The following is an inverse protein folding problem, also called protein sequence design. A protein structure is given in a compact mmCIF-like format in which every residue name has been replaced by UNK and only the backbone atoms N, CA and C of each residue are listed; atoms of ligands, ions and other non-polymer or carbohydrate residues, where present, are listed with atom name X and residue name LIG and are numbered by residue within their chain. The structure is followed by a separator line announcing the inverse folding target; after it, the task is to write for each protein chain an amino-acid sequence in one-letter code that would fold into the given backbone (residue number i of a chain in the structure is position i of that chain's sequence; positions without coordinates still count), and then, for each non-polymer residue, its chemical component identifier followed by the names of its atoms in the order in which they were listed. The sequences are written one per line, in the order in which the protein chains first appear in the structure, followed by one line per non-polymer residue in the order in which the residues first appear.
data_IF_608130160853
#
_entry.id   IF_608130160853
#
_cell.length_a   1.000
_cell.length_b   1.000
_cell.length_c   1.000
_cell.angle_alpha   90.00
_cell.angle_beta   90.00
_cell.angle_gamma   90.00
#
_symmetry.space_group_name_H-M   'P 1'
#
loop_
_entity.id
_entity.type
_entity.pdbx_description
1 polymer ?
#
# COMPACT_ATOMS: atom_id res chain seq x y z
N UNK A 1 2.60 -30.23 -38.66
CA UNK A 1 1.73 -28.86 -37.62
C UNK A 1 3.54 -28.53 -36.53
N UNK A 2 3.54 -27.47 -36.81
CA UNK A 2 4.90 -26.83 -35.72
C UNK A 2 4.38 -26.94 -34.49
N UNK A 3 5.16 -27.34 -32.75
CA UNK A 3 4.15 -27.55 -32.09
C UNK A 3 3.79 -26.33 -31.28
N UNK A 4 3.07 -25.51 -31.00
CA UNK A 4 2.60 -24.43 -30.18
C UNK A 4 3.45 -24.13 -29.73
N UNK A 5 4.43 -22.70 -29.80
CA UNK A 5 5.64 -22.25 -28.22
C UNK A 5 4.70 -22.00 -27.46
N UNK A 6 5.27 -21.87 -26.14
CA UNK A 6 5.22 -21.64 -24.82
C UNK A 6 4.45 -19.70 -25.13
N UNK A 7 4.86 -18.76 -25.74
CA UNK A 7 4.41 -17.94 -25.71
C UNK A 7 3.07 -17.56 -26.38
N UNK A 8 2.66 -18.37 -27.61
CA UNK A 8 1.86 -18.73 -28.39
C UNK A 8 0.65 -19.29 -27.50
N UNK A 9 0.62 -19.90 -26.62
CA UNK A 9 -0.48 -20.59 -25.44
C UNK A 9 -0.39 -19.81 -25.11
N UNK A 10 0.38 -19.01 -23.74
CA UNK A 10 0.50 -17.95 -23.14
C UNK A 10 -0.33 -16.87 -23.50
N UNK A 11 -0.34 -16.45 -24.63
CA UNK A 11 -1.18 -15.41 -25.07
C UNK A 11 -2.37 -15.67 -25.46
N UNK A 12 -2.38 -16.71 -26.03
CA UNK A 12 -4.13 -17.11 -26.36
C UNK A 12 -4.51 -17.71 -25.47
N UNK A 13 -4.39 -18.64 -24.08
CA UNK A 13 -4.85 -18.44 -22.60
C UNK A 13 -4.88 -16.56 -22.05
N UNK A 14 -4.45 -15.93 -22.42
CA UNK A 14 -4.44 -14.74 -21.78
C UNK A 14 -5.53 -13.97 -22.36
N UNK A 15 -5.90 -14.07 -23.83
CA UNK A 15 -6.93 -13.70 -24.20
C UNK A 15 -8.10 -14.10 -24.17
N UNK A 16 -8.29 -15.36 -24.28
CA UNK A 16 -9.33 -16.06 -23.35
C UNK A 16 -10.05 -15.60 -22.15
N UNK A 17 -8.63 -15.08 -21.30
CA UNK A 17 -9.24 -15.08 -19.69
C UNK A 17 -9.82 -13.48 -19.16
N UNK A 18 -9.13 -12.36 -20.75
CA UNK A 18 -9.70 -10.70 -20.70
C UNK A 18 -10.81 -10.91 -21.73
N UNK A 19 -11.41 -11.84 -22.63
CA UNK A 19 -12.26 -11.78 -22.52
C UNK A 19 -13.65 -12.38 -22.23
N UNK A 20 -13.11 -13.53 -21.37
CA UNK A 20 -14.24 -14.25 -20.26
C UNK A 20 -14.51 -13.64 -18.51
N UNK A 21 -13.50 -11.85 -19.35
CA UNK A 21 -13.82 -10.83 -18.07
C UNK A 21 -13.01 -10.97 -16.65
N UNK A 22 -11.96 -11.42 -16.53
CA UNK A 22 -11.12 -11.99 -15.50
C UNK A 22 -10.67 -10.50 -15.51
N UNK A 23 -9.89 -9.73 -14.30
CA UNK A 23 -9.62 -8.66 -14.40
C UNK A 23 -8.32 -8.69 -14.61
N UNK A 24 -7.66 -7.44 -15.29
CA UNK A 24 -6.26 -7.23 -15.78
C UNK A 24 -5.15 -7.84 -15.06
N UNK A 25 -4.91 -7.09 -13.42
CA UNK A 25 -3.77 -7.62 -12.65
C UNK A 25 -4.00 -9.40 -12.25
N UNK A 26 -5.48 -10.10 -12.29
CA UNK A 26 -5.12 -11.53 -12.11
C UNK A 26 -5.40 -11.80 -13.46
N UNK A 27 -4.92 -11.77 -14.45
CA UNK A 27 -4.95 -12.04 -15.74
C UNK A 27 -3.39 -11.83 -15.59
N UNK A 28 -2.48 -10.89 -15.75
CA UNK A 28 -1.27 -10.61 -15.85
C UNK A 28 -0.63 -12.10 -14.64
N UNK A 29 -0.74 -11.96 -13.26
CA UNK A 29 -0.35 -13.19 -12.41
C UNK A 29 -0.59 -14.84 -12.65
N UNK A 30 -1.67 -14.91 -13.72
CA UNK A 30 -2.04 -15.87 -14.38
C UNK A 30 -1.28 -16.51 -15.34
N UNK A 31 -0.75 -15.14 -16.17
CA UNK A 31 -0.04 -15.53 -17.64
C UNK A 31 1.49 -15.94 -16.80
N UNK A 32 1.83 -15.20 -15.84
CA UNK A 32 2.75 -15.21 -15.30
C UNK A 32 3.21 -16.69 -14.59
N UNK A 33 2.21 -17.23 -13.92
CA UNK A 33 2.46 -19.00 -13.63
C UNK A 33 2.04 -19.63 -14.13
N UNK A 34 1.01 -19.65 -15.32
CA UNK A 34 1.18 -20.37 -16.66
C UNK A 34 2.53 -20.38 -17.47
N UNK A 35 3.06 -19.37 -17.62
CA UNK A 35 4.67 -19.49 -18.30
C UNK A 35 5.53 -20.25 -16.98
N UNK A 36 5.81 -20.01 -16.40
CA UNK A 36 6.37 -20.98 -15.26
C UNK A 36 6.56 -22.03 -15.44
N UNK A 37 5.04 -23.23 -15.17
CA UNK A 37 4.66 -24.13 -15.35
C UNK A 37 5.25 -25.06 -16.85
N UNK A 38 4.97 -24.27 -17.46
CA UNK A 38 5.26 -24.51 -18.91
C UNK A 38 6.58 -24.62 -19.12
N UNK A 39 7.49 -23.58 -18.52
CA UNK A 39 8.95 -23.80 -18.90
C UNK A 39 9.53 -24.59 -18.18
N UNK A 40 8.91 -25.21 -16.75
CA UNK A 40 9.32 -25.75 -16.14
C UNK A 40 8.89 -27.26 -17.04
N UNK A 41 7.35 -27.79 -17.35
CA UNK A 41 7.40 -28.87 -18.22
C UNK A 41 8.12 -29.06 -19.36
N UNK A 42 8.67 -27.89 -19.90
CA UNK A 42 9.10 -28.24 -21.33
C UNK A 42 10.60 -28.63 -20.50
N UNK A 43 11.21 -28.30 -19.71
CA UNK A 43 12.64 -28.36 -19.23
C UNK A 43 12.68 -29.97 -18.78
N UNK A 44 11.71 -30.42 -18.28
CA UNK A 44 11.39 -32.23 -17.96
C UNK A 44 11.31 -32.65 -18.99
N UNK A 45 11.46 -32.39 -19.85
CA UNK A 45 10.91 -33.20 -21.33
C UNK A 45 9.90 -33.57 -21.53
N UNK A 46 8.81 -32.77 -21.39
CA UNK A 46 7.27 -33.00 -21.58
C UNK A 46 6.77 -31.70 -22.03
N UNK A 47 5.78 -32.34 -23.66
CA UNK A 47 5.47 -31.77 -24.37
C UNK A 47 4.61 -30.88 -23.69
N UNK A 48 4.15 -29.59 -24.32
CA UNK A 48 3.38 -28.65 -23.59
C UNK A 48 2.30 -29.16 -24.08
N UNK A 49 1.08 -30.13 -25.00
CA UNK A 49 0.29 -30.67 -24.75
C UNK A 49 0.09 -31.33 -23.65
N UNK A 50 1.14 -31.87 -23.05
CA UNK A 50 0.84 -33.12 -22.01
C UNK A 50 0.20 -32.30 -20.68
N UNK A 51 0.61 -30.94 -20.69
CA UNK A 51 0.43 -29.73 -19.53
C UNK A 51 -0.99 -29.19 -19.71
N UNK A 52 -1.60 -28.85 -21.03
CA UNK A 52 -2.66 -27.65 -21.79
C UNK A 52 -3.65 -28.95 -21.95
N UNK A 53 -3.29 -30.23 -22.36
CA UNK A 53 -4.19 -31.49 -22.80
C UNK A 53 -4.72 -30.90 -24.37
N UNK A 54 -5.60 -31.30 -24.96
CA UNK A 54 -6.32 -31.22 -26.44
C UNK A 54 -6.81 -30.31 -26.56
N UNK A 55 -7.45 -29.52 -25.82
CA UNK A 55 -8.19 -28.26 -25.92
C UNK A 55 -8.04 -26.92 -24.72
N UNK A 56 -7.19 -25.82 -25.61
CA UNK A 56 -6.97 -25.12 -24.72
C UNK A 56 -7.83 -24.42 -24.37
N UNK A 57 -8.65 -23.87 -24.88
CA UNK A 57 -10.26 -22.99 -24.37
C UNK A 57 -10.88 -23.93 -22.96
N UNK A 58 -10.88 -25.33 -22.86
CA UNK A 58 -11.59 -25.56 -21.82
C UNK A 58 -9.93 -25.80 -20.58
N UNK A 59 -8.85 -25.63 -20.96
CA UNK A 59 -7.76 -25.52 -19.88
C UNK A 59 -7.78 -23.95 -19.76
N UNK A 60 -8.06 -22.98 -20.25
CA UNK A 60 -7.88 -21.49 -20.10
C UNK A 60 -9.32 -21.63 -19.33
N UNK A 61 -10.30 -21.77 -19.45
CA UNK A 61 -11.83 -21.60 -18.43
C UNK A 61 -11.49 -22.45 -17.27
N UNK A 62 -11.02 -23.37 -16.97
CA UNK A 62 -11.01 -24.50 -15.70
C UNK A 62 -9.73 -23.10 -14.90
N UNK A 63 -8.40 -22.39 -15.65
CA UNK A 63 -8.20 -21.23 -14.82
C UNK A 63 -8.90 -20.60 -14.19
N UNK A 64 -9.70 -19.56 -15.25
CA UNK A 64 -10.67 -19.09 -15.37
C UNK A 64 -11.64 -19.15 -13.76
N UNK A 65 -12.16 -20.37 -13.97
CA UNK A 65 -13.04 -20.72 -12.98
C UNK A 65 -12.29 -20.62 -11.01
N UNK A 66 -11.06 -21.08 -11.58
CA UNK A 66 -10.65 -21.01 -9.91
C UNK A 66 -9.89 -19.59 -9.51
N UNK A 67 -9.54 -19.25 -10.53
CA UNK A 67 -9.61 -17.32 -10.22
C UNK A 67 -11.00 -16.64 -9.89
N UNK A 68 -12.33 -17.12 -9.92
CA UNK A 68 -13.01 -16.73 -9.27
C UNK A 68 -13.72 -17.26 -8.51
N UNK A 69 -13.03 -17.90 -7.86
CA UNK A 69 -13.77 -18.74 -6.42
C UNK A 69 -14.43 -19.87 -6.75
N UNK A 70 -15.24 -20.66 -5.61
CA UNK A 70 -16.73 -21.55 -6.10
C UNK A 70 -17.70 -20.68 -6.04
N UNK A 71 -18.87 -20.73 -7.17
CA UNK A 71 -19.80 -20.41 -7.00
C UNK A 71 -20.45 -20.25 -5.85
N UNK A 72 -21.33 -19.03 -5.40
CA UNK A 72 -21.47 -18.73 -3.97
C UNK A 72 -22.36 -19.75 -3.64
N UNK A 73 -21.98 -20.86 -3.01
CA UNK A 73 -23.22 -21.83 -2.52
C UNK A 73 -24.16 -20.78 -1.61
N UNK A 74 -25.81 -20.75 -2.15
CA UNK A 74 -26.37 -20.25 -1.25
C UNK A 74 -26.84 -20.36 0.33
N UNK A 75 -25.38 -19.76 0.90
CA UNK A 75 -25.59 -19.16 2.32
C UNK A 75 -25.56 -17.86 1.93
N UNK A 76 -26.01 -17.43 2.79
CA UNK A 76 -26.41 -15.74 3.07
C UNK A 76 -24.89 -15.15 3.33
N UNK A 77 -24.25 -14.78 2.41
CA UNK A 77 -22.96 -13.70 2.87
C UNK A 77 -23.16 -12.41 2.42
N UNK A 78 -23.60 -11.42 3.48
CA UNK A 78 -23.48 -9.97 3.07
C UNK A 78 -22.32 -9.86 2.02
N UNK A 79 -22.51 -9.23 0.82
CA UNK A 79 -21.65 -8.95 -0.46
C UNK A 79 -20.01 -8.89 0.04
N UNK A 80 -19.57 -9.21 -0.82
CA UNK A 80 -17.73 -9.01 -0.55
C UNK A 80 -17.31 -7.84 -0.60
N UNK A 81 -17.20 -6.93 0.52
CA UNK A 81 -16.73 -5.83 0.05
C UNK A 81 -15.90 -5.36 -1.13
N UNK A 82 -15.97 -4.62 -1.44
CA UNK A 82 -15.24 -4.19 -2.70
C UNK A 82 -14.16 -3.92 -2.32
N UNK A 83 -13.17 -4.74 -3.14
CA UNK A 83 -11.54 -4.67 -3.29
C UNK A 83 -11.73 -3.52 -3.93
N UNK A 84 -10.71 -2.33 -3.24
CA UNK A 84 -10.83 -0.98 -4.00
C UNK A 84 -9.24 -1.39 -4.75
N UNK A 85 -9.34 -1.64 -6.04
CA UNK A 85 -7.83 -1.58 -6.75
C UNK A 85 -7.25 0.08 -6.23
N UNK A 86 -6.26 -0.04 -5.38
CA UNK A 86 -5.25 0.74 -4.91
C UNK A 86 -4.32 1.03 -6.05
N UNK A 87 -4.83 1.92 -7.10
CA UNK A 87 -4.62 2.75 -8.17
C UNK A 87 -3.55 3.99 -7.71
N UNK A 88 -2.33 3.90 -6.52
CA UNK A 88 -2.20 4.77 -6.06
C UNK A 88 -1.24 5.31 -6.92
N UNK A 89 -1.80 6.54 -7.93
CA UNK A 89 -1.33 7.10 -8.81
C UNK A 89 0.18 8.00 -8.56
N UNK A 90 1.34 7.14 -8.54
CA UNK A 90 2.47 7.83 -7.86
C UNK A 90 3.32 8.99 -8.80
N UNK A 91 2.20 9.38 -9.71
CA UNK A 91 1.81 10.84 -10.17
C UNK A 91 1.60 11.93 -9.94
N UNK A 92 1.36 11.66 -8.00
CA UNK A 92 0.94 12.75 -7.34
C UNK A 92 2.13 13.51 -6.81
N UNK A 93 3.47 12.67 -6.51
CA UNK A 93 4.47 13.46 -5.98
C UNK A 93 5.12 13.89 -6.73
N UNK A 94 5.14 13.36 -8.37
CA UNK A 94 6.07 14.44 -9.55
C UNK A 94 5.35 15.20 -9.91
N UNK A 95 4.08 15.32 -10.15
CA UNK A 95 3.48 16.82 -10.10
C UNK A 95 3.58 17.93 -9.12
N UNK A 96 3.98 17.57 -8.09
CA UNK A 96 4.22 18.35 -6.90
C UNK A 96 5.09 19.19 -7.21
N UNK A 97 6.54 18.26 -7.19
CA UNK A 97 7.94 18.33 -7.65
C UNK A 97 7.96 19.17 -9.01
N UNK A 98 7.29 18.92 -9.83
CA UNK A 98 7.02 19.56 -10.99
C UNK A 98 6.65 21.40 -10.68
N UNK A 99 5.95 21.10 -9.70
CA UNK A 99 5.03 22.21 -9.59
C UNK A 99 5.88 23.93 -8.64
N UNK A 100 6.74 23.06 -8.04
CA UNK A 100 7.66 23.75 -7.16
C UNK A 100 9.03 24.22 -8.10
N UNK A 101 9.51 22.98 -8.74
CA UNK A 101 10.45 23.32 -10.03
C UNK A 101 9.71 24.94 -10.66
N UNK A 102 8.41 24.25 -11.86
CA UNK A 102 8.08 25.39 -12.34
C UNK A 102 8.15 27.05 -11.65
N UNK A 103 7.55 27.18 -10.39
CA UNK A 103 7.65 27.99 -9.68
C UNK A 103 8.98 28.72 -9.53
N UNK A 104 9.75 28.34 -9.21
CA UNK A 104 10.84 28.66 -8.60
C UNK A 104 11.87 29.12 -10.08
N UNK A 105 11.69 28.20 -11.36
CA UNK A 105 12.02 28.76 -12.46
C UNK A 105 11.20 30.29 -12.75
N UNK A 106 10.16 30.42 -12.70
CA UNK A 106 9.53 31.16 -13.03
C UNK A 106 10.06 32.82 -12.08
N UNK A 107 10.28 32.62 -10.67
CA UNK A 107 10.75 33.57 -10.04
C UNK A 107 11.88 33.92 -10.50
N UNK A 108 13.13 32.86 -10.73
CA UNK A 108 13.87 33.39 -11.58
C UNK A 108 14.09 34.47 -12.70
N UNK A 109 13.38 33.85 -13.41
CA UNK A 109 13.58 34.41 -14.82
C UNK A 109 12.13 36.00 -14.56
N UNK A 110 10.78 35.93 -14.04
CA UNK A 110 10.35 36.99 -13.66
C UNK A 110 10.69 38.17 -12.87
N UNK A 111 10.91 37.78 -12.05
CA UNK A 111 11.06 39.02 -10.52
C UNK A 111 11.96 40.00 -10.79
N UNK A 112 12.09 40.90 -10.59
CA UNK A 112 12.99 42.25 -10.70
C UNK A 112 14.21 41.47 -10.07
N UNK A 113 15.37 41.98 -10.52
CA UNK A 113 17.15 41.88 -10.01
C UNK A 113 17.25 43.32 -9.16
N UNK A 114 17.54 43.45 -8.20
CA UNK A 114 17.98 44.36 -7.52
C UNK A 114 19.63 44.49 -6.87
N UNK A 115 20.28 45.13 -7.40
CA UNK A 115 21.78 45.39 -7.66
C UNK A 115 22.25 45.97 -6.69
N UNK A 116 21.07 46.87 -5.74
CA UNK A 116 21.25 47.47 -4.48
C UNK A 116 21.65 46.42 -3.25
N UNK A 117 21.56 45.23 -3.34
CA UNK A 117 21.59 44.37 -2.52
C UNK A 117 23.07 44.33 -1.93
N UNK A 118 23.71 44.17 -0.85
CA UNK A 118 24.85 43.21 -0.63
C UNK A 118 24.49 41.29 -1.10
N UNK A 119 24.70 40.83 -2.24
CA UNK A 119 24.38 39.37 -2.62
C UNK A 119 24.47 38.43 -2.00
N UNK A 120 25.87 38.80 -1.26
CA UNK A 120 26.79 37.78 -0.46
C UNK A 120 25.94 37.71 1.09
N UNK A 121 25.61 38.69 1.47
CA UNK A 121 24.90 38.62 2.53
C UNK A 121 23.56 37.47 2.84
N UNK A 122 23.31 38.02 1.85
CA UNK A 122 21.61 37.34 1.75
C UNK A 122 21.72 35.66 1.17
N UNK A 123 22.77 35.58 0.35
CA UNK A 123 22.53 33.91 0.02
C UNK A 123 23.54 33.03 1.63
N UNK A 124 24.11 34.00 2.06
CA UNK A 124 24.47 33.68 3.40
C UNK A 124 23.40 33.10 4.67
N UNK A 125 22.72 34.32 4.58
CA UNK A 125 20.99 34.11 5.59
C UNK A 125 20.57 32.64 4.88
N UNK A 126 20.12 32.66 4.18
CA UNK A 126 18.99 31.75 3.22
C UNK A 126 19.88 30.33 3.34
N UNK A 127 21.73 30.38 3.25
CA UNK A 127 22.36 28.71 2.64
C UNK A 127 22.66 28.27 4.98
N UNK A 128 22.76 29.22 5.74
CA UNK A 128 23.08 28.94 7.05
C UNK A 128 21.42 29.12 7.56
N UNK A 129 20.81 29.39 7.39
CA UNK A 129 19.34 28.75 7.58
C UNK A 129 18.82 27.76 6.92
N UNK A 130 18.90 27.53 5.97
CA UNK A 130 18.58 25.95 5.33
C UNK A 130 19.62 24.85 6.04
N UNK A 131 20.79 25.30 6.57
CA UNK A 131 21.61 24.14 6.94
C UNK A 131 21.16 23.87 8.69
N UNK A 132 20.87 24.89 9.17
CA UNK A 132 20.56 25.00 10.93
C UNK A 132 19.41 24.04 10.62
N UNK A 133 18.05 24.46 9.77
CA UNK A 133 17.02 23.72 9.43
C UNK A 133 16.95 22.19 9.73
N UNK A 134 17.81 22.14 8.31
CA UNK A 134 18.09 20.24 8.38
C UNK A 134 18.33 19.89 9.47
N UNK A 135 20.00 20.68 10.05
CA UNK A 135 20.24 20.02 11.20
C UNK A 135 19.50 19.66 12.59
N UNK A 136 18.66 20.76 12.49
CA UNK A 136 17.28 20.68 13.24
C UNK A 136 16.38 19.57 13.74
N UNK A 137 16.49 19.22 11.95
CA UNK A 137 15.59 18.16 11.93
C UNK A 137 16.05 16.66 12.05
N UNK A 138 17.70 16.79 11.94
CA UNK A 138 18.16 15.33 12.38
C UNK A 138 18.28 15.32 13.82
N UNK A 139 17.94 16.59 14.89
CA UNK A 139 17.97 15.97 16.02
C UNK A 139 16.48 15.83 16.31
N UNK A 140 15.41 16.11 15.89
CA UNK A 140 14.37 16.16 16.20
C UNK A 140 13.51 14.97 15.42
N UNK A 141 13.84 14.12 13.93
CA UNK A 141 13.06 13.16 13.82
C UNK A 141 11.97 13.27 13.58
N UNK A 142 11.41 14.27 12.83
CA UNK A 142 9.59 14.68 12.83
C UNK A 142 9.41 14.79 11.53
N UNK A 143 10.52 15.10 10.58
CA UNK A 143 10.17 15.59 9.07
C UNK A 143 9.11 17.44 8.97
N UNK A 144 9.49 17.91 10.22
CA UNK A 144 8.84 19.01 10.29
C UNK A 144 9.34 20.28 9.49
N UNK A 145 10.69 20.41 10.01
CA UNK A 145 11.42 21.38 9.84
C UNK A 145 12.21 21.48 8.04
N UNK A 146 12.29 19.95 7.35
CA UNK A 146 12.51 19.49 6.40
C UNK A 146 12.04 20.68 5.40
N UNK A 147 10.62 20.86 5.12
CA UNK A 147 9.62 22.05 4.13
C UNK A 147 10.67 23.30 3.98
N UNK A 148 10.49 23.50 5.36
CA UNK A 148 11.22 24.87 5.34
C UNK A 148 13.00 25.00 5.29
N UNK A 149 13.89 24.08 5.37
CA UNK A 149 14.87 23.83 4.35
C UNK A 149 14.94 23.91 3.20
N UNK A 150 14.23 22.82 2.46
CA UNK A 150 14.08 23.20 1.03
C UNK A 150 13.10 24.36 0.26
N UNK A 151 12.51 25.19 0.79
CA UNK A 151 12.22 26.65 0.73
C UNK A 151 13.33 27.53 1.36
N UNK A 152 14.43 27.63 1.99
CA UNK A 152 15.54 28.54 2.59
C UNK A 152 16.45 27.98 1.21
N UNK A 153 16.40 27.33 0.81
CA UNK A 153 17.93 26.05 -0.10
C UNK A 153 17.08 27.36 -1.45
N UNK A 154 16.07 26.94 -1.52
CA UNK A 154 15.46 27.41 -2.93
C UNK A 154 15.70 28.82 -3.21
N UNK A 155 15.20 30.14 -1.88
CA UNK A 155 15.21 31.25 -2.11
C UNK A 155 17.40 31.51 -1.73
N UNK A 156 17.77 31.27 -1.34
CA UNK A 156 19.66 30.71 -1.67
C UNK A 156 19.48 30.60 -3.08
N UNK A 157 19.47 29.77 -3.95
CA UNK A 157 19.65 29.93 -5.59
C UNK A 157 18.59 31.01 -6.17
N UNK A 158 17.90 31.43 -5.60
CA UNK A 158 17.60 33.23 -6.25
C UNK A 158 18.69 34.30 -5.86
N UNK A 159 18.86 33.81 -4.79
CA UNK A 159 19.96 34.46 -3.99
C UNK A 159 21.12 34.79 -4.84
N UNK A 160 21.28 33.82 -5.29
CA UNK A 160 22.64 33.76 -6.16
C UNK A 160 22.57 34.16 -7.65
N UNK A 161 21.39 34.25 -7.80
CA UNK A 161 20.67 34.92 -9.16
C UNK A 161 20.43 35.92 -9.26
N UNK A 162 20.60 36.68 -7.89
CA UNK A 162 20.57 38.93 -7.65
C UNK A 162 19.25 38.59 -7.71
N UNK A 163 17.84 37.93 -7.77
CA UNK A 163 16.74 38.23 -7.61
C UNK A 163 16.46 39.29 -6.28
N UNK A 164 15.38 39.74 -6.40
CA UNK A 164 15.01 40.52 -5.37
C UNK A 164 14.69 39.78 -4.29
N UNK A 165 14.70 40.82 -2.28
CA UNK A 165 14.47 40.17 -1.33
C UNK A 165 13.16 39.35 -1.51
N UNK A 166 12.08 40.52 -1.74
CA UNK A 166 10.38 40.20 -2.07
C UNK A 166 10.75 38.86 -2.67
N UNK A 167 11.10 38.56 -3.59
CA UNK A 167 10.72 37.33 -4.12
C UNK A 167 11.40 36.01 -3.96
N UNK A 168 12.94 36.24 -3.20
CA UNK A 168 13.50 34.97 -2.31
C UNK A 168 12.71 35.08 -1.20
N UNK A 169 12.05 36.03 -0.74
CA UNK A 169 10.64 35.59 0.32
C UNK A 169 9.38 35.11 -0.10
N UNK A 170 8.93 35.44 -0.53
CA UNK A 170 8.01 34.72 -1.73
C UNK A 170 8.44 33.34 -1.97
N UNK A 171 9.31 33.00 -2.97
CA UNK A 171 9.88 31.47 -3.21
C UNK A 171 9.91 30.32 -2.00
N UNK A 172 10.83 31.15 -0.84
CA UNK A 172 10.41 30.25 0.35
C UNK A 172 9.21 29.99 1.06
N UNK A 173 8.30 31.06 1.22
CA UNK A 173 6.75 30.66 2.09
C UNK A 173 6.29 29.83 0.95
N UNK A 174 6.26 30.09 -0.53
CA UNK A 174 5.26 29.20 -1.08
C UNK A 174 5.84 27.56 -1.62
N UNK A 175 7.54 27.85 -1.29
CA UNK A 175 8.03 25.84 -1.41
C UNK A 175 7.63 25.28 -0.45
N UNK A 176 7.99 25.85 1.04
CA UNK A 176 7.79 25.68 2.04
C UNK A 176 6.41 24.74 2.75
N UNK A 177 5.48 25.61 1.81
CA UNK A 177 3.45 25.39 2.29
C UNK A 177 3.15 24.04 1.27
N UNK A 178 4.07 24.05 -0.80
CA UNK A 178 3.69 23.38 -0.91
C UNK A 178 4.53 21.74 -0.65
N UNK A 179 5.88 21.74 0.08
CA UNK A 179 7.01 20.77 0.34
C UNK A 179 5.58 20.29 1.71
N UNK A 180 5.31 21.24 2.74
CA UNK A 180 4.15 20.69 4.26
C UNK A 180 2.60 20.35 3.36
N UNK A 181 2.56 20.67 2.57
CA UNK A 181 0.84 20.16 2.22
C UNK A 181 1.18 18.14 1.03
N UNK A 182 2.64 18.51 0.45
CA UNK A 182 2.99 17.18 -0.25
C UNK A 182 3.25 16.00 0.95
N UNK A 183 3.83 16.61 2.00
CA UNK A 183 4.42 15.55 3.43
C UNK A 183 3.03 15.21 3.84
N UNK A 184 2.15 16.49 3.84
CA UNK A 184 1.20 16.01 4.58
C UNK A 184 0.12 14.86 3.97
N UNK A 185 0.30 15.10 2.58
CA UNK A 185 -0.45 14.22 1.86
C UNK A 185 -0.06 12.49 1.52
N UNK A 186 1.69 12.39 1.67
CA UNK A 186 2.15 10.97 1.79
C UNK A 186 2.12 10.88 3.20
N UNK A 187 2.03 11.40 4.06
CA UNK A 187 2.09 11.33 5.66
C UNK A 187 0.73 10.53 5.93
N UNK A 188 -0.56 10.80 5.64
CA UNK A 188 -1.64 9.87 5.08
C UNK A 188 -1.29 9.01 4.08
N UNK A 189 -0.75 8.71 3.51
CA UNK A 189 -1.12 7.82 2.63
C UNK A 189 -0.13 5.99 3.51
N UNK A 190 0.77 6.58 3.58
CA UNK A 190 1.66 5.44 4.59
C UNK A 190 0.79 4.76 6.07
N UNK A 191 -0.69 5.53 6.33
CA UNK A 191 -1.32 4.98 7.50
C UNK A 191 -2.21 4.15 6.98
N UNK A 192 -2.40 3.80 5.47
CA UNK A 192 -3.04 2.91 4.88
C UNK A 192 -2.30 1.16 4.23
N UNK A 193 -1.38 1.56 4.68
CA UNK A 193 -0.30 0.18 4.08
C UNK A 193 -1.08 -0.72 5.47
N UNK A 194 -1.97 -1.77 4.84
CA UNK A 194 -2.02 -2.87 5.38
C UNK A 194 -1.54 -2.68 7.28
N UNK A 195 -3.14 -2.71 7.74
CA UNK A 195 -2.51 -2.87 9.15
C UNK A 195 -2.42 -4.29 9.51
N UNK A 196 -0.48 -4.63 9.39
CA UNK A 196 -0.81 -5.85 9.93
C UNK A 196 -0.94 -5.91 11.29
N UNK A 197 -2.07 -6.58 11.95
CA UNK A 197 -3.18 -6.25 13.21
C UNK A 197 -2.09 -6.73 14.56
N UNK A 198 -1.74 -5.35 14.99
CA UNK A 198 -0.95 -5.11 15.56
C UNK A 198 -1.45 -5.71 16.94
N UNK A 199 -0.77 -7.21 17.30
CA UNK A 199 -1.03 -7.14 18.51
C UNK A 199 -3.19 -8.49 18.47
N UNK A 200 -3.70 -8.46 19.28
CA UNK A 200 -4.93 -9.36 19.16
C UNK A 200 -5.57 -9.07 18.47
N UNK A 201 -5.54 -8.30 17.07
CA UNK A 201 -6.16 -8.11 15.76
C UNK A 201 -5.72 -9.48 14.62
N UNK A 202 -4.45 -9.93 14.78
CA UNK A 202 -3.98 -10.62 14.10
C UNK A 202 -4.74 -12.05 14.50
N UNK A 203 -5.49 -12.17 15.35
CA UNK A 203 -5.99 -13.61 15.85
C UNK A 203 -7.47 -13.43 15.49
N UNK A 204 -7.76 -12.68 14.50
CA UNK A 204 -9.54 -12.68 13.75
C UNK A 204 -9.04 -14.19 12.68
N UNK A 205 -9.91 -14.83 12.96
CA UNK A 205 -10.11 -16.39 12.11
C UNK A 205 -9.44 -17.49 12.55
N UNK A 206 -7.79 -17.23 13.76
CA UNK A 206 -7.26 -18.25 14.35
C UNK A 206 -8.19 -18.97 15.33
N UNK A 207 -7.73 -20.50 15.44
CA UNK A 207 -8.50 -21.24 16.55
C UNK A 207 -7.67 -20.88 17.80
N UNK A 208 -8.15 -21.39 18.19
CA UNK A 208 -7.98 -20.81 20.16
C UNK A 208 -8.29 -22.40 21.33
N UNK A 209 -7.64 -22.31 22.35
CA UNK A 209 -8.83 -23.21 23.20
C UNK A 209 -9.27 -22.44 24.21
N UNK A 210 -10.67 -22.34 25.02
CA UNK A 210 -11.11 -22.34 25.98
C UNK A 210 -10.00 -22.48 27.19
N UNK A 211 -9.45 -21.37 27.83
CA UNK A 211 -9.18 -22.05 29.29
C UNK A 211 -9.97 -21.48 30.67
N UNK A 212 -10.40 -20.60 30.69
CA UNK A 212 -11.46 -20.08 31.53
C UNK A 212 -12.69 -20.03 30.44
N UNK A 213 -14.15 -20.50 31.23
CA UNK A 213 -15.34 -21.04 31.22
C UNK A 213 -15.25 -19.15 30.44
N UNK A 214 -15.99 -19.02 28.71
CA UNK A 214 -16.87 -18.07 28.20
C UNK A 214 -18.13 -17.52 28.24
N UNK A 215 -18.69 -16.76 28.66
CA UNK A 215 -19.51 -16.32 28.52
C UNK A 215 -20.31 -14.92 27.43
N UNK A 216 -21.49 -14.75 27.55
CA UNK A 216 -21.81 -13.43 27.22
C UNK A 216 -21.86 -12.19 28.06
N UNK A 217 -21.76 -12.59 29.55
CA UNK A 217 -21.72 -11.51 30.68
C UNK A 217 -20.42 -11.83 30.95
N UNK A 218 -19.73 -12.94 31.17
CA UNK A 218 -18.87 -13.23 31.79
C UNK A 218 -17.24 -13.48 30.92
N UNK A 219 -16.72 -12.70 31.57
CA UNK A 219 -15.50 -12.34 30.61
C UNK A 219 -14.36 -14.12 31.13
N UNK A 220 -14.35 -14.57 29.90
CA UNK A 220 -13.01 -15.38 30.29
C UNK A 220 -11.82 -15.42 29.69
N UNK A 221 -11.15 -16.70 29.27
CA UNK A 221 -9.88 -16.79 28.71
C UNK A 221 -10.03 -17.75 28.02
N UNK A 222 -9.01 -17.44 26.87
CA UNK A 222 -8.82 -18.47 25.98
C UNK A 222 -7.33 -18.45 25.04
N UNK A 223 -6.16 -19.40 24.69
CA UNK A 223 -4.91 -19.53 24.77
C UNK A 223 -4.82 -19.91 22.84
N UNK A 224 -3.97 -19.15 22.45
CA UNK A 224 -3.37 -18.94 21.25
C UNK A 224 -2.35 -19.52 20.82
N UNK A 225 -2.08 -20.57 20.58
CA UNK A 225 -0.58 -20.96 20.81
C UNK A 225 -0.04 -20.77 22.14
N UNK A 226 1.05 -19.78 22.17
CA UNK A 226 1.61 -19.54 23.41
C UNK A 226 0.97 -18.42 24.21
N UNK A 227 0.16 -17.81 23.73
CA UNK A 227 -0.76 -16.53 24.42
C UNK A 227 -2.20 -16.60 24.99
N UNK A 228 -2.20 -16.02 25.80
CA UNK A 228 -3.65 -16.33 26.64
C UNK A 228 -4.05 -14.86 26.69
N UNK A 229 -5.12 -14.90 25.95
CA UNK A 229 -6.28 -13.46 25.54
C UNK A 229 -7.44 -13.47 26.72
N UNK A 230 -7.79 -12.42 26.72
CA UNK A 230 -9.41 -12.51 27.35
C UNK A 230 -10.14 -12.52 26.61
N UNK A 231 -11.43 -13.20 26.66
CA UNK A 231 -12.49 -13.62 25.67
C UNK A 231 -14.14 -13.46 25.81
N UNK A 232 -14.77 -13.14 25.21
CA UNK A 232 -16.27 -13.12 25.23
C UNK A 232 -16.80 -13.78 23.98
N UNK A 233 -18.47 -13.86 24.44
CA UNK A 233 -18.93 -14.46 22.86
C UNK A 233 -20.12 -14.10 22.88
N UNK A 234 -20.96 -14.15 21.66
CA UNK A 234 -22.32 -13.59 21.23
C UNK A 234 -23.31 -14.90 21.49
N UNK A 235 -22.79 -16.21 21.68
CA UNK A 235 -23.36 -17.68 22.20
C UNK A 235 -24.82 -17.30 23.40
N UNK A 236 -25.83 -17.70 23.57
CA UNK A 236 -26.09 -17.61 24.27
C UNK A 236 -26.13 -18.42 26.00
N UNK A 237 -25.21 -19.78 25.28
CA UNK A 237 -24.35 -21.07 26.03
C UNK A 237 -22.99 -20.23 26.17
N UNK A 238 -22.78 -20.74 27.74
CA UNK A 238 -21.23 -20.50 28.59
C UNK A 238 -20.60 -21.90 27.78
N UNK A 239 -19.18 -21.53 27.32
CA UNK A 239 -18.51 -22.04 26.18
C UNK A 239 -17.53 -22.59 27.38
N UNK A 240 -17.65 -23.95 27.91
CA UNK A 240 -16.49 -24.75 28.45
C UNK A 240 -15.11 -24.81 28.48
N UNK A 241 -14.07 -24.81 29.49
CA UNK A 241 -12.93 -24.91 29.45
C UNK A 241 -12.52 -26.13 28.74
N UNK A 242 -11.56 -26.55 27.66
CA UNK A 242 -11.54 -27.41 26.77
C UNK A 242 -11.63 -27.41 25.79
N UNK A 243 -12.86 -26.63 25.19
CA UNK A 243 -13.60 -26.26 24.06
C UNK A 243 -12.88 -25.58 23.28
N UNK A 244 -12.77 -25.89 21.58
CA UNK A 244 -12.03 -25.42 20.87
C UNK A 244 -13.02 -24.14 20.00
N UNK A 245 -12.67 -22.96 19.91
CA UNK A 245 -13.18 -21.56 19.34
C UNK A 245 -12.51 -20.97 18.33
N UNK A 246 -13.14 -20.30 17.56
CA UNK A 246 -12.43 -19.33 16.52
C UNK A 246 -12.60 -17.86 16.81
N UNK A 247 -12.05 -17.42 16.74
CA UNK A 247 -12.12 -15.42 16.95
C UNK A 247 -12.53 -15.61 15.86
N UNK A 248 -13.57 -14.56 15.99
CA UNK A 248 -15.01 -13.92 14.75
C UNK A 248 -14.19 -12.20 14.71
N UNK A 249 -14.21 -11.93 15.85
CA UNK A 249 -13.72 -10.47 16.07
C UNK A 249 -12.93 -10.01 17.03
N UNK A 250 -12.30 -8.79 17.22
CA UNK A 250 -11.79 -8.20 18.53
C UNK A 250 -12.60 -7.09 18.91
N UNK A 251 -12.66 -6.84 20.45
CA UNK A 251 -13.48 -5.58 21.07
C UNK A 251 -12.44 -5.51 22.05
N UNK A 252 -11.79 -3.99 21.72
CA UNK A 252 -11.23 -3.15 22.32
C UNK A 252 -9.68 -4.44 22.74
N UNK A 253 -9.58 -4.73 24.07
CA UNK A 253 -8.94 -5.82 24.75
C UNK A 253 -8.96 -7.34 24.54
N UNK A 254 -10.68 -7.47 23.93
CA UNK A 254 -10.92 -8.58 24.18
C UNK A 254 -11.35 -9.02 22.94
N UNK A 255 -11.30 -10.71 22.40
CA UNK A 255 -11.65 -11.34 22.00
C UNK A 255 -12.88 -11.64 21.89
N UNK A 256 -13.61 -12.10 20.57
CA UNK A 256 -14.86 -12.41 20.41
C UNK A 256 -14.65 -14.02 19.85
N UNK A 257 -15.36 -14.82 20.62
CA UNK A 257 -15.26 -16.24 20.04
C UNK A 257 -16.12 -16.87 20.35
N UNK A 258 -16.31 -17.79 19.26
CA UNK A 258 -17.58 -18.94 18.56
C UNK A 258 -17.11 -20.48 18.43
N UNK A 259 -17.82 -21.08 18.65
CA UNK A 259 -17.51 -22.75 18.79
C UNK A 259 -17.39 -23.07 17.08
N UNK A 260 -16.07 -23.85 17.31
CA UNK A 260 -16.26 -24.42 15.81
C UNK A 260 -16.90 -25.53 15.71
N UNK A 261 -17.61 -25.66 15.25
CA UNK A 261 -18.44 -26.77 14.79
C UNK A 261 -17.99 -28.02 13.69
#
# INVERSE_FOLDING_TARGET
MTDPTIDQVVDQCRAYWLASGVPQDATDDMTAELRAHLGEAVSAGKSIDAVTGPNLESFAEEWAQASKGPAPTTVNNPAPYPRESDSRTTGGLWWGLAVIVTLVIAAAVLAPRDESIDEGQWVAVWLVGAAVLAIGEMLTAGFFLLPFAAGAASAGILALLSVSVAAQITTFVVVSVLALWLLQRFAKGDIEGELIAVGAARYIGSAAVVTEPVGRLQTGRVKMGTEDWRATTNATTVIPAGTEVKVVEVRGARLVVEVVN
#
